data_IF_606229847281
#
_entry.id   IF_606229847281
#
_cell.length_a   1.000
_cell.length_b   1.000
_cell.length_c   1.000
_cell.angle_alpha   90.00
_cell.angle_beta   90.00
_cell.angle_gamma   90.00
#
_symmetry.space_group_name_H-M   'P 1'
#
loop_
_entity.id
_entity.type
_entity.pdbx_description
1 polymer ?
#
# COMPACT_ATOMS: atom_id res chain seq x y z
N UNK A 1 -6.99 -2.08 14.06
CA UNK A 1 -6.31 -1.53 12.73
C UNK A 1 -8.10 -2.15 12.80
N UNK A 2 -8.78 -1.43 11.77
CA UNK A 2 -9.39 -1.95 11.08
C UNK A 2 -9.05 -2.36 9.87
N UNK A 3 -10.20 -3.44 9.57
CA UNK A 3 -9.70 -4.19 8.17
C UNK A 3 -10.01 -3.36 7.39
N UNK A 4 -9.05 -3.30 6.22
CA UNK A 4 -9.09 -2.35 5.13
C UNK A 4 -10.33 -2.20 4.13
N UNK A 5 -10.91 -1.13 4.20
CA UNK A 5 -12.23 -1.23 3.61
C UNK A 5 -12.28 -1.44 2.17
N UNK A 6 -12.99 -2.22 1.76
CA UNK A 6 -13.19 -3.14 0.32
C UNK A 6 -13.39 -1.96 -0.41
N UNK A 7 -13.21 -1.37 -1.44
CA UNK A 7 -13.90 -0.30 -2.18
C UNK A 7 -14.63 -0.61 -2.57
N UNK A 8 -16.15 0.12 -2.45
CA UNK A 8 -17.29 -0.42 -3.13
C UNK A 8 -17.73 -0.58 -4.09
N UNK A 9 -18.07 -1.85 -4.82
CA UNK A 9 -17.93 -2.33 -6.02
C UNK A 9 -19.10 -2.12 -6.85
N UNK A 10 -19.91 -0.74 -6.17
CA UNK A 10 -20.86 -0.56 -7.08
C UNK A 10 -20.94 0.78 -7.73
N UNK A 11 -19.72 1.30 -7.84
CA UNK A 11 -19.20 2.46 -8.77
C UNK A 11 -18.87 2.03 -9.93
N UNK A 12 -18.96 2.21 -10.90
CA UNK A 12 -18.58 2.35 -11.71
C UNK A 12 -16.71 2.98 -12.36
N UNK A 13 -15.62 2.30 -12.53
CA UNK A 13 -14.45 3.20 -12.84
C UNK A 13 -14.80 4.40 -13.73
N UNK A 14 -13.58 5.16 -13.24
CA UNK A 14 -14.09 6.45 -14.11
C UNK A 14 -13.44 6.21 -15.21
N UNK A 15 -12.76 5.50 -15.80
CA UNK A 15 -11.90 5.47 -17.38
C UNK A 15 -12.60 4.16 -17.29
N UNK A 16 -13.55 3.77 -18.37
CA UNK A 16 -13.94 2.64 -18.72
C UNK A 16 -12.70 1.98 -19.81
N UNK A 17 -12.02 2.99 -20.87
CA UNK A 17 -11.00 2.41 -21.14
C UNK A 17 -9.57 2.66 -20.97
N UNK A 18 -9.55 1.69 -19.42
CA UNK A 18 -8.16 1.49 -19.15
C UNK A 18 -7.57 -0.03 -19.09
N UNK A 19 -6.58 0.29 -19.59
CA UNK A 19 -5.90 -1.11 -20.01
C UNK A 19 -6.06 -2.18 -18.87
N UNK A 20 -5.83 -3.27 -18.74
CA UNK A 20 -6.12 -3.89 -17.69
C UNK A 20 -8.24 -3.97 -17.09
N UNK A 21 -8.90 -3.29 -17.63
CA UNK A 21 -10.20 -2.88 -17.21
C UNK A 21 -10.72 -4.27 -16.86
N UNK A 22 -10.71 -5.69 -17.82
CA UNK A 22 -11.61 -6.60 -17.50
C UNK A 22 -10.14 -7.59 -16.43
N UNK A 23 -9.25 -7.03 -15.82
CA UNK A 23 -8.47 -7.70 -15.36
C UNK A 23 -9.09 -8.49 -13.98
N UNK A 24 -8.48 -9.53 -13.37
CA UNK A 24 -9.45 -9.90 -12.32
C UNK A 24 -9.62 -9.31 -11.05
N UNK A 25 -8.00 -8.58 -10.27
CA UNK A 25 -8.48 -8.01 -9.09
C UNK A 25 -8.71 -6.20 -9.63
N UNK A 26 -9.12 -5.95 -8.24
CA UNK A 26 -9.09 -3.99 -8.28
C UNK A 26 -7.79 -4.13 -6.91
N UNK A 27 -6.67 -3.04 -7.64
CA UNK A 27 -5.61 -3.57 -6.77
C UNK A 27 -5.41 -1.74 -5.92
N UNK A 28 -5.98 -1.97 -4.21
CA UNK A 28 -5.51 -0.70 -3.79
C UNK A 28 -4.32 -0.52 -2.93
N UNK A 29 -3.62 0.50 -3.37
CA UNK A 29 -2.60 1.05 -3.01
C UNK A 29 -2.82 2.71 -1.56
N UNK A 30 -2.15 1.91 -0.22
CA UNK A 30 -2.48 3.13 0.16
C UNK A 30 -1.17 3.11 1.41
N UNK A 31 -0.90 4.45 1.44
CA UNK A 31 0.91 4.85 2.39
C UNK A 31 0.96 5.92 2.09
N UNK A 32 1.72 6.21 3.70
CA UNK A 32 2.25 7.73 3.05
C UNK A 32 4.38 7.41 3.21
N UNK A 33 4.63 8.26 2.27
CA UNK A 33 6.29 7.97 2.32
C UNK A 33 6.77 9.47 3.23
N UNK A 34 7.79 9.51 3.99
CA UNK A 34 8.64 10.90 3.71
C UNK A 34 9.68 11.16 3.27
N UNK A 35 9.41 12.03 2.00
CA UNK A 35 10.86 12.00 1.33
C UNK A 35 11.65 12.90 2.13
N UNK A 36 12.63 12.67 1.40
CA UNK A 36 13.63 13.52 1.73
C UNK A 36 13.68 15.15 1.33
N UNK A 37 14.08 15.92 1.68
CA UNK A 37 14.24 17.40 1.46
C UNK A 37 14.93 17.67 0.23
N UNK A 38 14.53 18.39 -0.96
CA UNK A 38 14.90 18.56 -2.26
C UNK A 38 14.64 17.80 -3.06
N UNK A 39 13.65 16.20 -2.95
CA UNK A 39 13.34 15.64 -3.74
C UNK A 39 12.12 16.57 -4.91
N UNK A 40 12.17 16.92 -5.61
CA UNK A 40 11.38 17.16 -6.50
C UNK A 40 9.84 16.53 -7.67
N UNK A 41 9.16 17.29 -8.50
CA UNK A 41 8.18 16.13 -9.11
C UNK A 41 8.79 15.48 -9.87
N UNK A 42 9.98 15.56 -10.78
CA UNK A 42 10.15 14.71 -11.81
C UNK A 42 10.86 13.29 -11.02
N UNK A 43 11.82 13.53 -10.27
CA UNK A 43 12.22 12.75 -9.28
C UNK A 43 10.91 11.65 -9.28
N UNK A 44 10.52 12.25 -8.14
CA UNK A 44 8.91 11.31 -7.66
C UNK A 44 8.82 10.62 -9.15
N UNK A 45 8.28 11.29 -10.35
CA UNK A 45 7.28 10.65 -11.61
C UNK A 45 8.12 9.38 -11.86
N UNK A 46 9.65 9.36 -11.92
CA UNK A 46 10.30 8.34 -12.35
C UNK A 46 10.46 7.72 -11.21
N UNK A 47 10.34 7.45 -10.20
CA UNK A 47 9.99 6.43 -8.63
C UNK A 47 9.08 5.62 -8.81
N UNK A 48 7.31 6.42 -9.58
CA UNK A 48 6.69 5.55 -9.78
C UNK A 48 5.82 5.42 -10.95
N UNK A 49 6.79 5.48 -11.88
CA UNK A 49 6.82 4.98 -13.38
C UNK A 49 6.24 3.72 -13.13
N UNK A 50 6.36 2.88 -12.57
CA UNK A 50 6.44 1.49 -12.91
C UNK A 50 4.72 1.32 -12.69
N UNK A 51 4.26 2.35 -11.70
CA UNK A 51 2.69 2.53 -10.96
C UNK A 51 2.20 3.41 -12.36
N UNK A 52 2.21 4.23 -12.88
CA UNK A 52 1.53 5.45 -13.99
C UNK A 52 1.40 4.17 -15.18
N UNK A 53 3.02 3.99 -15.64
CA UNK A 53 3.10 3.13 -16.90
C UNK A 53 2.20 1.59 -16.82
N UNK A 54 1.75 0.96 -15.81
CA UNK A 54 1.21 0.02 -16.07
C UNK A 54 -0.22 0.39 -16.07
N UNK A 55 -0.85 1.41 -15.13
CA UNK A 55 -1.90 2.21 -15.62
C UNK A 55 -2.51 2.34 -16.68
N UNK A 56 -1.56 2.65 -17.79
CA UNK A 56 -1.40 3.06 -19.38
C UNK A 56 -1.32 4.51 -19.35
N UNK A 57 -1.04 5.11 -18.62
CA UNK A 57 -0.73 6.50 -17.93
C UNK A 57 0.68 6.79 -18.99
N UNK A 58 0.84 8.15 -19.30
CA UNK A 58 1.88 8.64 -19.92
C UNK A 58 2.94 9.74 -18.99
N UNK A 59 2.11 10.10 -17.73
CA UNK A 59 3.01 10.79 -16.70
C UNK A 59 2.28 10.75 -15.70
N UNK A 60 2.84 10.51 -14.45
CA UNK A 60 2.51 10.52 -13.16
C UNK A 60 0.99 11.51 -12.84
N UNK A 61 1.21 12.80 -13.16
CA UNK A 61 0.05 13.65 -13.48
C UNK A 61 -1.33 12.75 -13.75
N UNK A 62 -1.23 12.08 -15.23
CA UNK A 62 -2.10 11.43 -15.73
C UNK A 62 -2.61 9.96 -15.12
N UNK A 63 -1.23 9.44 -14.63
CA UNK A 63 -2.11 8.24 -13.33
C UNK A 63 -2.28 8.54 -12.44
N UNK A 64 -2.39 9.13 -11.52
CA UNK A 64 -2.57 9.78 -10.15
C UNK A 64 -4.00 9.67 -10.04
N UNK A 65 -4.70 9.93 -10.75
CA UNK A 65 -6.33 9.50 -10.58
C UNK A 65 -6.29 8.42 -10.01
N UNK A 66 -7.43 8.21 -8.60
CA UNK A 66 -7.87 6.47 -8.74
C UNK A 66 -8.48 6.09 -9.84
N UNK A 67 -8.80 4.59 -9.71
CA UNK A 67 -10.07 4.12 -10.29
C UNK A 67 -11.60 4.40 -9.97
N UNK A 68 -11.84 4.90 -8.64
CA UNK A 68 -12.52 5.46 -7.61
C UNK A 68 -12.63 7.01 -7.19
N UNK A 69 -13.56 7.96 -7.44
CA UNK A 69 -13.99 9.48 -7.06
C UNK A 69 -13.06 9.76 -5.99
N UNK A 70 -13.95 9.07 -4.79
CA UNK A 70 -13.65 9.09 -3.50
C UNK A 70 -12.17 9.50 -2.67
N UNK A 71 -11.58 8.39 -3.85
CA UNK A 71 -9.91 8.20 -2.99
C UNK A 71 -8.91 9.67 -3.65
N UNK A 72 -9.06 9.99 -2.94
CA UNK A 72 -7.24 11.17 -3.11
C UNK A 72 -6.35 10.87 -4.01
N UNK A 73 -6.29 9.80 -4.82
CA UNK A 73 -5.38 9.19 -5.91
C UNK A 73 -3.28 9.59 -5.48
N UNK A 74 -2.94 9.19 -6.18
CA UNK A 74 -1.40 9.81 -5.75
C UNK A 74 -0.91 11.13 -5.63
N UNK A 75 -0.51 11.45 -4.57
CA UNK A 75 -0.79 13.00 -4.04
C UNK A 75 1.11 12.91 -3.41
N UNK A 76 1.84 14.70 -4.34
CA UNK A 76 2.51 14.86 -3.21
C UNK A 76 2.70 16.32 -2.73
N UNK A 77 2.89 16.60 -1.64
CA UNK A 77 3.13 17.68 -1.01
C UNK A 77 4.27 18.37 -0.75
N UNK A 78 4.92 19.30 -1.46
CA UNK A 78 6.46 19.74 -1.68
C UNK A 78 6.79 20.54 -0.44
N UNK A 79 5.90 20.92 0.13
CA UNK A 79 6.02 21.81 1.65
C UNK A 79 6.30 20.56 2.53
N UNK A 80 5.54 19.19 2.69
CA UNK A 80 5.66 18.77 3.73
C UNK A 80 6.86 17.37 3.54
N UNK A 81 7.31 17.27 2.06
CA UNK A 81 8.08 16.42 1.79
C UNK A 81 7.38 15.26 1.75
N UNK A 82 6.24 15.52 1.45
CA UNK A 82 5.31 13.68 1.82
C UNK A 82 4.72 13.54 0.45
N UNK A 83 4.53 12.38 -0.15
CA UNK A 83 3.85 11.43 -0.56
C UNK A 83 2.99 10.81 0.09
N UNK A 84 1.59 10.67 -0.53
CA UNK A 84 0.63 9.89 -0.09
C UNK A 84 0.21 9.68 -1.24
N UNK A 85 -0.89 8.15 -0.92
CA UNK A 85 -1.25 6.72 -1.67
C UNK A 85 -2.11 6.69 -1.13
N UNK A 86 -3.99 6.76 -1.50
CA UNK A 86 -4.82 6.47 -1.40
C UNK A 86 -5.07 5.96 -3.11
N UNK A 87 -4.93 4.89 -4.00
CA UNK A 87 -5.28 4.54 -5.27
C UNK A 87 -5.57 3.06 -5.42
N UNK A 88 -6.66 3.02 -6.47
CA UNK A 88 -7.01 1.79 -6.94
C UNK A 88 -6.94 1.43 -8.26
N UNK A 89 -6.27 0.35 -8.70
CA UNK A 89 -5.88 0.18 -10.54
C UNK A 89 -6.57 -1.06 -10.55
N UNK A 90 -7.12 -1.10 -11.79
CA UNK A 90 -7.50 -2.85 -12.41
C UNK A 90 -6.26 -3.11 -12.84
N UNK A 91 -6.36 -4.61 -12.30
CA UNK A 91 -4.91 -5.20 -12.56
C UNK A 91 -4.99 -6.68 -12.06
N UNK A 92 -4.02 -7.24 -12.36
CA UNK A 92 -3.36 -9.06 -12.62
C UNK A 92 -2.00 -8.95 -11.84
N UNK A 93 -1.74 -10.32 -11.54
CA UNK A 93 -0.85 -10.59 -10.35
C UNK A 93 1.10 -10.04 -10.95
N UNK A 94 0.79 -9.47 -12.16
CA UNK A 94 1.72 -8.55 -13.08
C UNK A 94 2.35 -7.93 -12.80
N UNK A 95 1.39 -7.23 -11.72
CA UNK A 95 1.31 -5.62 -10.86
C UNK A 95 2.32 -5.57 -9.26
N UNK A 96 2.49 -7.01 -9.04
CA UNK A 96 3.44 -7.18 -8.53
C UNK A 96 4.83 -6.73 -8.27
N UNK A 97 5.21 -6.83 -9.67
CA UNK A 97 6.39 -6.63 -10.29
C UNK A 97 6.40 -4.89 -10.38
N UNK A 98 5.62 -4.61 -10.71
CA UNK A 98 5.49 -2.89 -10.39
C UNK A 98 5.34 -2.08 -9.37
N UNK A 99 5.29 -2.76 -8.42
CA UNK A 99 5.68 -2.66 -7.14
C UNK A 99 6.75 -2.98 -6.54
N UNK A 100 7.36 -3.79 -6.72
CA UNK A 100 8.77 -4.29 -6.30
C UNK A 100 9.80 -2.72 -7.19
N UNK A 101 9.61 -2.79 -8.01
CA UNK A 101 10.41 -1.70 -9.08
C UNK A 101 9.71 -0.53 -8.19
N UNK A 102 8.46 -0.17 -8.08
CA UNK A 102 8.39 1.43 -7.31
C UNK A 102 9.01 1.36 -6.10
N UNK A 103 9.20 0.36 -5.16
CA UNK A 103 10.05 0.01 -3.49
C UNK A 103 11.28 0.38 -4.11
N UNK A 104 12.36 0.24 -4.78
CA UNK A 104 13.60 0.63 -5.35
C UNK A 104 13.89 1.47 -5.49
N UNK A 105 12.90 2.48 -6.38
CA UNK A 105 12.59 3.71 -6.94
C UNK A 105 12.37 4.32 -5.73
N UNK A 106 11.31 3.99 -4.69
CA UNK A 106 11.18 5.38 -3.79
C UNK A 106 12.34 4.87 -2.20
N UNK A 107 12.78 3.99 -2.10
CA UNK A 107 14.57 3.99 -1.77
C UNK A 107 15.19 4.69 -1.71
N UNK A 108 15.68 5.08 -2.79
CA UNK A 108 16.62 6.34 -3.04
C UNK A 108 15.96 7.98 -2.43
N UNK A 109 14.80 8.09 -2.68
CA UNK A 109 13.64 9.22 -2.04
C UNK A 109 12.98 9.17 -0.50
N UNK A 110 13.08 8.49 0.09
CA UNK A 110 12.62 8.41 1.17
C UNK A 110 13.52 8.75 2.34
N UNK A 111 13.15 9.73 3.26
CA UNK A 111 13.82 10.42 4.07
C UNK A 111 13.94 9.02 5.65
N UNK A 112 13.03 8.74 5.73
CA UNK A 112 12.70 7.53 6.80
C UNK A 112 11.92 6.10 6.42
N UNK A 113 11.93 4.94 7.34
CA UNK A 113 11.22 3.96 6.67
C UNK A 113 9.81 4.37 6.66
N UNK A 114 9.07 3.47 5.82
CA UNK A 114 7.79 3.83 5.43
C UNK A 114 7.12 2.41 4.97
N UNK A 115 5.86 2.07 5.50
CA UNK A 115 4.83 0.94 5.30
C UNK A 115 3.89 1.58 4.14
N UNK A 116 3.99 0.36 2.88
CA UNK A 116 2.58 1.04 2.17
C UNK A 116 1.86 -0.31 2.23
N UNK A 117 0.28 -0.11 2.36
CA UNK A 117 -0.37 -1.62 2.43
C UNK A 117 -1.04 -1.64 0.52
N UNK A 118 -1.14 -2.85 0.45
CA UNK A 118 -1.34 -3.44 -0.79
C UNK A 118 -2.43 -4.40 -0.40
N UNK A 119 -3.46 -4.49 -1.25
CA UNK A 119 -4.62 -5.24 -1.55
C UNK A 119 -5.38 -5.59 -2.34
N UNK A 120 -5.02 -6.82 -3.42
CA UNK A 120 -5.70 -7.26 -4.24
C UNK A 120 -7.27 -7.91 -4.03
N UNK A 121 -8.08 -7.13 -4.65
CA UNK A 121 -9.40 -7.77 -4.18
C UNK A 121 -10.15 -8.56 -5.34
N UNK A 122 -10.34 -9.44 -5.36
CA UNK A 122 -10.51 -10.60 -6.51
C UNK A 122 -12.36 -10.34 -6.71
N UNK A 123 -12.34 -9.40 -8.28
CA UNK A 123 -13.25 -8.92 -9.15
C UNK A 123 -14.22 -10.10 -8.99
N UNK A 124 -14.15 -11.05 -9.52
CA UNK A 124 -14.85 -12.21 -10.13
C UNK A 124 -15.65 -13.21 -8.78
N UNK A 125 -15.21 -12.58 -7.77
CA UNK A 125 -15.72 -13.24 -6.87
C UNK A 125 -17.28 -12.64 -6.02
N UNK A 126 -18.52 -13.24 -6.54
CA UNK A 126 -19.99 -12.82 -6.12
C UNK A 126 -20.05 -13.15 -4.74
N UNK A 127 -20.16 -12.63 -3.58
CA UNK A 127 -20.88 -13.31 -2.48
C UNK A 127 -21.80 -13.37 -2.20
N UNK A 128 -23.21 -13.45 -3.10
CA UNK A 128 -24.60 -13.64 -3.63
C UNK A 128 -24.55 -14.80 -4.15
N UNK A 129 -23.71 -15.23 -4.93
CA UNK A 129 -23.79 -16.89 -5.57
C UNK A 129 -22.74 -17.39 -5.17
N UNK A 130 -21.92 -17.15 -4.05
CA UNK A 130 -21.36 -18.19 -3.57
C UNK A 130 -21.82 -19.30 -2.75
N UNK A 131 -21.41 -20.33 -2.65
CA UNK A 131 -21.71 -21.48 -1.49
C UNK A 131 -20.68 -20.77 -0.40
N UNK A 132 -21.34 -21.84 0.85
CA UNK A 132 -21.27 -21.60 2.18
C UNK A 132 -19.62 -21.88 2.52
N UNK A 133 -18.93 -22.62 1.59
CA UNK A 133 -17.30 -22.24 1.80
C UNK A 133 -16.52 -22.06 0.40
N UNK A 134 -16.71 -20.78 0.06
CA UNK A 134 -16.06 -20.04 -0.80
C UNK A 134 -15.50 -18.69 -0.28
N UNK A 135 -14.55 -18.53 -0.27
CA UNK A 135 -13.80 -17.23 0.02
C UNK A 135 -13.77 -16.39 -1.03
N UNK A 136 -13.33 -15.19 -0.12
CA UNK A 136 -13.01 -14.18 -1.59
C UNK A 136 -11.21 -14.41 -1.21
N UNK A 137 -10.89 -14.33 -2.72
CA UNK A 137 -9.27 -14.15 -2.82
C UNK A 137 -8.72 -13.08 -2.35
N UNK A 138 -9.24 -12.61 -1.74
CA UNK A 138 -8.20 -11.47 -1.41
C UNK A 138 -7.27 -11.38 -0.75
N UNK A 139 -6.26 -10.77 -1.16
CA UNK A 139 -4.73 -10.84 -1.10
C UNK A 139 -4.28 -9.46 -0.20
N UNK A 140 -3.48 -9.52 0.79
CA UNK A 140 -2.82 -8.66 1.37
C UNK A 140 -1.89 -8.69 1.76
N UNK A 141 -1.02 -7.85 1.23
CA UNK A 141 0.59 -7.26 1.66
C UNK A 141 1.18 -6.11 1.86
N UNK A 142 1.94 -5.99 2.98
CA UNK A 142 2.92 -4.69 3.03
C UNK A 142 4.12 -4.66 2.53
N UNK A 143 4.46 -3.75 2.06
CA UNK A 143 5.58 -3.32 1.49
C UNK A 143 5.92 -2.45 2.35
N UNK A 144 7.75 -1.90 2.60
CA UNK A 144 8.59 -1.63 3.15
C UNK A 144 9.64 -0.53 2.27
N UNK A 145 9.23 0.69 2.07
CA UNK A 145 10.79 1.11 1.82
C UNK A 145 11.84 2.16 3.10
N UNK A 146 12.54 2.74 2.54
CA UNK A 146 13.21 3.48 3.48
C UNK A 146 15.12 3.68 2.98
N UNK A 147 15.33 4.73 3.21
CA UNK A 147 16.76 4.93 2.67
C UNK A 147 17.79 3.93 3.16
N UNK A 148 17.84 2.79 3.79
CA UNK A 148 19.09 2.15 4.37
C UNK A 148 17.66 0.87 5.30
N UNK A 149 18.64 -0.11 4.67
CA UNK A 149 18.00 -1.37 5.33
C UNK A 149 17.32 -1.42 7.29
N UNK A 150 18.19 -0.89 7.74
CA UNK A 150 18.27 -0.25 9.08
C UNK A 150 16.70 0.16 9.29
N UNK A 151 16.65 1.36 8.55
CA UNK A 151 15.34 1.66 8.51
C UNK A 151 14.37 1.04 8.05
N UNK A 152 14.28 0.14 7.10
CA UNK A 152 13.13 -0.57 6.92
C UNK A 152 12.58 -1.28 7.81
N UNK A 153 14.01 -2.22 8.68
CA UNK A 153 13.77 -3.11 9.80
C UNK A 153 13.20 -2.01 11.27
N UNK A 154 13.71 -1.03 11.23
CA UNK A 154 12.61 -0.15 12.12
C UNK A 154 11.33 -0.27 12.15
N UNK A 155 10.91 -0.10 10.68
CA UNK A 155 9.60 0.15 10.38
C UNK A 155 8.82 -1.24 10.56
N UNK A 156 9.53 -2.09 9.78
CA UNK A 156 8.64 -3.75 10.11
C UNK A 156 8.68 -4.10 11.64
N UNK A 157 9.86 -3.59 12.95
CA UNK A 157 9.57 -3.76 13.59
C UNK A 157 8.72 -3.19 14.84
N UNK A 158 8.12 -1.73 14.42
CA UNK A 158 7.38 -0.92 15.09
C UNK A 158 5.86 -1.73 14.53
N UNK A 159 5.69 -1.81 13.38
CA UNK A 159 4.33 -2.73 13.49
C UNK A 159 4.38 -3.64 13.97
N UNK A 160 5.37 -4.83 13.80
CA UNK A 160 5.02 -6.07 14.85
C UNK A 160 4.33 -5.70 15.85
N UNK A 161 5.03 -4.74 17.04
CA UNK A 161 5.09 -4.65 17.68
C UNK A 161 3.11 -3.83 18.15
N UNK A 162 3.05 -2.93 17.44
CA UNK A 162 2.14 -2.40 17.36
C UNK A 162 0.98 -3.15 17.06
N UNK A 163 1.15 -4.56 16.12
CA UNK A 163 0.57 -5.52 16.07
C UNK A 163 -0.35 -6.44 17.25
N UNK A 164 0.75 -6.60 17.86
CA UNK A 164 1.44 -7.69 18.95
C UNK A 164 0.45 -6.81 20.16
N UNK A 165 1.14 -5.74 20.03
CA UNK A 165 0.23 -5.02 21.40
C UNK A 165 -0.89 -5.08 21.22
N UNK A 166 -1.73 -4.28 20.31
CA UNK A 166 -2.78 -4.10 19.52
C UNK A 166 -3.53 -5.74 20.10
N UNK A 167 -3.63 -6.46 19.89
CA UNK A 167 -3.92 -7.52 19.56
C UNK A 167 -3.77 -8.30 21.44
N UNK A 168 -3.17 -8.16 21.92
CA UNK A 168 -2.78 -8.64 23.68
C UNK A 168 -3.86 -7.90 24.28
N UNK A 169 -3.87 -6.43 23.96
CA UNK A 169 -4.32 -5.26 25.11
C UNK A 169 -6.15 -5.81 25.13
N UNK A 170 -6.49 -6.71 23.99
CA UNK A 170 -7.97 -7.21 24.49
C UNK A 170 -7.88 -8.22 25.07
N UNK A 171 -7.18 -9.08 25.26
CA UNK A 171 -7.03 -10.45 25.96
C UNK A 171 -6.19 -10.68 27.29
N UNK A 172 -5.12 -9.18 27.48
CA UNK A 172 -3.95 -9.30 28.76
C UNK A 172 -3.88 -7.85 29.41
N UNK A 173 -3.48 -8.24 30.59
CA UNK A 173 -2.91 -7.14 31.19
C UNK A 173 -2.07 -5.88 30.86
N UNK A 174 -1.72 -5.00 31.06
CA UNK A 174 -0.30 -4.47 30.27
C UNK A 174 0.77 -4.70 30.82
N UNK A 175 0.83 -5.30 32.03
CA UNK A 175 2.53 -5.47 33.05
C UNK A 175 2.55 -6.79 32.33
N UNK A 176 2.15 -7.74 31.51
CA UNK A 176 2.50 -8.69 30.71
C UNK A 176 3.35 -8.45 29.43
N UNK A 177 2.60 -7.19 28.66
CA UNK A 177 2.72 -6.51 27.43
C UNK A 177 4.53 -6.31 27.30
N UNK A 178 5.21 -5.95 28.47
CA UNK A 178 6.29 -5.22 28.49
C UNK A 178 7.67 -6.43 28.03
N UNK A 179 7.22 -7.41 28.49
CA UNK A 179 8.10 -8.85 28.40
C UNK A 179 7.97 -9.06 26.69
N UNK A 180 6.88 -9.05 26.51
CA UNK A 180 6.55 -9.32 24.91
C UNK A 180 7.47 -8.41 24.00
N UNK A 181 7.45 -7.07 23.93
CA UNK A 181 7.97 -6.21 23.49
C UNK A 181 8.92 -6.23 23.33
N UNK A 182 9.72 -7.09 24.61
CA UNK A 182 11.43 -7.31 24.90
C UNK A 182 12.00 -8.43 23.91
N UNK A 183 10.71 -9.57 24.18
CA UNK A 183 11.35 -10.82 23.26
C UNK A 183 11.14 -10.09 21.60
N UNK A 184 10.55 -9.27 21.01
CA UNK A 184 10.46 -8.45 19.92
C UNK A 184 11.62 -7.74 19.28
N UNK A 185 11.94 -7.19 20.25
CA UNK A 185 13.15 -6.38 20.30
C UNK A 185 14.29 -6.96 20.12
N UNK A 186 14.63 -8.14 20.97
CA UNK A 186 15.45 -9.14 20.42
C UNK A 186 15.76 -9.48 19.17
N UNK A 187 14.53 -9.65 17.97
CA UNK A 187 14.22 -10.35 17.08
C UNK A 187 15.42 -9.59 16.31
N UNK A 188 14.97 -7.73 16.67
CA UNK A 188 15.60 -7.13 15.43
C UNK A 188 17.15 -5.64 15.81
N UNK A 189 17.35 -6.61 16.72
CA UNK A 189 18.82 -6.23 16.95
C UNK A 189 19.80 -7.07 17.08
#
# INVERSE_FOLDING_TARGET
>A
RGVPVRPRLGAPPLKLNMPHYNAPFEIHVHGQVQLRPGVDYDQLQDALKPLWKYAGARSLADGAASAYEEEPGIQFDAKAHTLQMCWTVRGDEDFRQSLDDMCMGLNDLAEQGAAIEITFYDTEFDEDEADDDAEARDDFMMLFVGPTPAAIMQVQRDLLVQDVVNMMERHFDGSELGGVVAEIDKLFS
#
